data_IF_094237447863
#
_entry.id   IF_094237447863
#
_cell.length_a   1.000
_cell.length_b   1.000
_cell.length_c   1.000
_cell.angle_alpha   90.00
_cell.angle_beta   90.00
_cell.angle_gamma   90.00
#
_symmetry.space_group_name_H-M   'P 1'
#
loop_
_entity.id
_entity.type
_entity.pdbx_description
1 polymer ?
#
# COMPACT_ATOMS: atom_id res chain seq x y z
N UNK A 1 -10.11 67.77 11.77
CA UNK A 1 -9.38 67.09 11.55
C UNK A 1 -8.50 66.01 11.71
N UNK A 2 -8.26 65.17 11.44
CA UNK A 2 -7.36 63.83 11.65
C UNK A 2 -7.75 62.73 11.95
N UNK A 3 -7.66 62.02 10.87
CA UNK A 3 -7.64 60.44 10.56
C UNK A 3 -6.10 59.57 11.16
N UNK A 4 -6.34 58.76 12.03
CA UNK A 4 -5.09 57.64 11.86
C UNK A 4 -5.55 56.46 12.62
N UNK A 5 -5.31 55.44 12.31
CA UNK A 5 -5.05 54.38 13.22
C UNK A 5 -6.33 53.09 13.37
N UNK A 6 -6.48 52.21 11.88
CA UNK A 6 -7.12 50.83 11.47
C UNK A 6 -5.43 49.95 11.51
N UNK A 7 -5.48 48.53 12.00
CA UNK A 7 -5.05 47.70 11.67
C UNK A 7 -4.04 47.18 13.08
N UNK A 8 -4.89 45.80 13.77
CA UNK A 8 -4.18 45.45 14.72
C UNK A 8 -5.02 43.97 14.49
N UNK A 9 -5.17 42.50 14.13
CA UNK A 9 -5.64 41.34 13.89
C UNK A 9 -5.60 40.58 13.02
N UNK A 10 -4.89 40.52 12.02
CA UNK A 10 -5.05 39.16 11.04
C UNK A 10 -3.39 38.76 11.23
N UNK A 11 -2.98 37.60 12.03
CA UNK A 11 -2.06 36.88 11.50
C UNK A 11 -1.62 35.47 12.76
N UNK A 12 -2.40 34.42 13.28
CA UNK A 12 -2.05 33.46 13.86
C UNK A 12 -2.97 32.19 13.93
N UNK A 13 -3.19 31.87 12.45
CA UNK A 13 -4.28 30.72 12.15
C UNK A 13 -4.09 29.97 10.57
N UNK A 14 -2.62 29.97 10.78
CA UNK A 14 -2.27 28.85 9.68
C UNK A 14 -1.20 27.94 10.21
N UNK A 15 -0.66 28.25 11.62
CA UNK A 15 0.17 27.15 11.87
C UNK A 15 -0.64 25.71 13.06
N UNK A 16 -1.77 26.31 13.27
CA UNK A 16 -2.20 24.83 14.62
C UNK A 16 -2.84 23.99 13.84
N UNK A 17 -3.19 24.11 12.91
CA UNK A 17 -4.06 23.05 12.14
C UNK A 17 -3.16 21.74 11.47
N UNK A 18 -1.93 22.04 11.12
CA UNK A 18 -1.13 21.25 10.68
C UNK A 18 -0.50 20.57 11.66
N UNK A 19 -0.20 20.93 12.76
CA UNK A 19 0.20 20.80 14.29
C UNK A 19 -0.85 19.43 14.91
N UNK A 20 -1.94 19.63 14.98
CA UNK A 20 -2.91 19.02 15.32
C UNK A 20 -3.63 17.67 14.40
N UNK A 21 -3.08 18.00 13.20
CA UNK A 21 -3.67 16.92 12.03
C UNK A 21 -2.33 15.78 12.08
N UNK A 22 -1.08 16.18 12.01
CA UNK A 22 0.17 15.43 12.42
C UNK A 22 0.16 14.34 13.41
N UNK A 23 -0.58 15.45 15.02
CA UNK A 23 -0.77 14.47 16.10
C UNK A 23 -1.47 13.37 15.86
N UNK A 24 -2.72 13.95 15.03
CA UNK A 24 -3.92 12.58 15.16
C UNK A 24 -3.44 11.43 14.41
N UNK A 25 -2.75 11.90 13.49
CA UNK A 25 -2.41 10.50 12.40
C UNK A 25 -1.58 9.96 12.91
N UNK A 26 -0.74 11.01 13.75
CA UNK A 26 0.58 9.57 14.71
C UNK A 26 -0.39 8.86 15.53
N UNK A 27 -1.10 9.29 16.37
CA UNK A 27 -1.84 8.62 16.97
C UNK A 27 -3.13 7.44 16.35
N UNK A 28 -3.44 7.10 15.31
CA UNK A 28 -4.21 6.61 14.86
C UNK A 28 -3.22 5.69 14.06
N UNK A 29 -2.06 6.15 13.37
CA UNK A 29 -1.05 5.01 13.29
C UNK A 29 -0.60 3.74 14.35
N UNK A 30 -0.25 4.46 15.46
CA UNK A 30 0.25 3.88 16.60
C UNK A 30 -0.83 2.78 17.33
N UNK A 31 -2.23 3.72 17.01
CA UNK A 31 -3.06 2.55 17.35
C UNK A 31 -3.22 1.30 16.26
N UNK A 32 -2.95 1.97 15.27
CA UNK A 32 -3.65 0.29 13.94
C UNK A 32 -2.03 -0.65 14.19
N UNK A 33 -1.14 -0.23 14.29
CA UNK A 33 0.02 -1.27 14.77
C UNK A 33 0.34 -1.33 15.68
N UNK A 34 -0.10 -1.15 17.18
CA UNK A 34 -0.90 -1.80 18.28
C UNK A 34 -1.43 -2.92 18.04
N UNK A 35 -2.79 -3.05 17.28
CA UNK A 35 -3.29 -3.62 17.42
C UNK A 35 -2.83 -4.93 16.54
N UNK A 36 -2.23 -4.29 14.66
CA UNK A 36 -1.57 -5.48 14.20
C UNK A 36 -0.60 -6.27 15.44
N UNK A 37 0.22 -6.02 16.02
CA UNK A 37 1.29 -6.24 16.85
C UNK A 37 0.27 -7.34 17.77
N UNK A 38 -0.51 -7.05 18.38
CA UNK A 38 -1.71 -8.05 19.05
C UNK A 38 -1.89 -9.16 18.68
N UNK A 39 -2.61 -8.69 17.06
CA UNK A 39 -3.52 -10.15 16.45
C UNK A 39 -2.08 -10.61 15.74
N UNK A 40 -0.70 -10.39 15.31
CA UNK A 40 0.18 -11.13 15.00
C UNK A 40 1.24 -11.85 16.16
N UNK A 41 0.94 -11.69 17.63
CA UNK A 41 1.08 -12.17 18.25
C UNK A 41 0.35 -12.83 19.58
N UNK A 42 -0.46 -12.85 18.81
CA UNK A 42 -2.10 -14.10 18.91
C UNK A 42 -1.94 -15.30 18.05
N UNK A 43 -1.77 -15.05 16.81
CA UNK A 43 -1.24 -15.87 15.92
C UNK A 43 0.02 -16.57 15.70
N UNK A 44 1.38 -16.29 16.46
CA UNK A 44 2.13 -17.00 17.32
C UNK A 44 2.14 -17.51 18.23
N UNK A 45 1.33 -16.87 19.06
CA UNK A 45 1.34 -18.36 20.55
C UNK A 45 0.43 -19.17 19.72
N UNK A 46 -0.25 -19.15 19.23
CA UNK A 46 -1.16 -20.83 18.24
C UNK A 46 -0.27 -21.25 17.81
N UNK A 47 1.26 -21.05 17.52
CA UNK A 47 1.47 -21.82 16.88
C UNK A 47 1.19 -22.21 14.82
N UNK A 48 0.98 -21.15 14.36
CA UNK A 48 0.38 -21.08 13.06
C UNK A 48 1.44 -21.06 12.25
N UNK A 49 1.90 -21.84 11.04
CA UNK A 49 2.94 -21.34 10.08
C UNK A 49 2.20 -20.28 8.74
N UNK A 50 3.16 -19.42 8.92
CA UNK A 50 2.88 -18.42 7.51
C UNK A 50 2.05 -19.52 6.06
N UNK A 51 2.38 -20.43 5.62
CA UNK A 51 2.01 -21.31 4.66
C UNK A 51 0.61 -21.92 5.14
N UNK A 52 0.05 -21.98 6.64
CA UNK A 52 -1.09 -22.52 7.01
C UNK A 52 -2.23 -21.50 6.46
N UNK A 53 -1.39 -20.53 7.12
CA UNK A 53 -2.55 -19.21 6.89
C UNK A 53 -2.48 -18.79 5.57
N UNK A 54 -1.54 -18.37 4.94
CA UNK A 54 -2.01 -18.12 3.64
C UNK A 54 -2.90 -19.01 2.88
N UNK A 55 -2.66 -20.34 2.94
CA UNK A 55 -3.44 -21.36 2.31
C UNK A 55 -4.94 -21.77 2.78
N UNK A 56 -4.89 -21.43 3.68
CA UNK A 56 -6.14 -21.53 4.59
C UNK A 56 -7.18 -19.37 3.46
N UNK A 57 -6.57 -18.64 3.92
CA UNK A 57 -7.18 -17.20 3.16
C UNK A 57 -7.29 -17.77 1.35
N UNK A 58 -6.73 -18.29 0.79
CA UNK A 58 -6.36 -18.95 -0.66
C UNK A 58 -7.29 -19.68 -0.89
N UNK A 59 -7.55 -20.65 -0.39
CA UNK A 59 -8.89 -21.74 -0.53
C UNK A 59 -9.96 -21.21 0.09
N UNK A 60 -10.25 -20.09 1.31
CA UNK A 60 -11.34 -19.31 1.16
C UNK A 60 -11.77 -18.35 -0.09
N UNK A 61 -10.68 -18.22 -0.94
CA UNK A 61 -11.50 -17.58 -1.74
C UNK A 61 -11.32 -18.50 -3.09
N UNK A 62 -10.46 -19.30 -3.27
CA UNK A 62 -11.55 -20.26 -4.37
C UNK A 62 -12.72 -21.28 -3.54
N UNK A 63 -12.81 -21.16 -2.70
CA UNK A 63 -14.35 -21.46 -2.42
C UNK A 63 -15.70 -20.27 -3.50
N UNK A 64 -15.23 -19.01 -2.62
CA UNK A 64 -15.97 -17.83 -3.37
C UNK A 64 -15.98 -18.54 -4.56
N UNK A 65 -14.87 -18.38 -5.22
CA UNK A 65 -15.38 -18.60 -6.87
C UNK A 65 -15.98 -20.10 -6.95
N UNK A 66 -16.03 -20.88 -6.81
CA UNK A 66 -16.70 -22.28 -6.88
C UNK A 66 -17.99 -22.04 -6.53
N UNK A 67 -18.66 -21.35 -5.42
CA UNK A 67 -19.86 -20.70 -4.74
C UNK A 67 -20.86 -19.97 -6.10
N UNK A 68 -19.44 -18.82 -7.25
CA UNK A 68 -20.26 -18.23 -8.35
C UNK A 68 -20.17 -16.59 -7.74
N UNK A 69 -19.42 -16.72 -6.44
CA UNK A 69 -19.63 -15.34 -6.14
C UNK A 69 -18.03 -14.41 -6.83
N UNK A 70 -17.83 -14.97 -7.73
CA UNK A 70 -16.76 -13.69 -8.66
C UNK A 70 -16.45 -12.38 -7.80
N UNK A 71 -17.63 -11.91 -7.92
CA UNK A 71 -17.61 -10.61 -7.77
C UNK A 71 -16.78 -10.29 -6.33
N UNK A 72 -17.74 -10.46 -5.29
CA UNK A 72 -17.08 -10.62 -3.82
C UNK A 72 -15.64 -11.34 -4.08
N UNK A 73 -15.40 -11.95 -4.67
CA UNK A 73 -13.79 -12.71 -4.85
C UNK A 73 -13.26 -11.19 -4.91
N UNK A 74 -13.49 -10.32 -5.81
CA UNK A 74 -12.89 -9.40 -6.50
C UNK A 74 -12.55 -8.11 -5.72
N UNK A 75 -13.43 -7.85 -5.03
CA UNK A 75 -14.01 -7.17 -4.00
C UNK A 75 -13.50 -7.54 -2.96
N UNK A 76 -13.42 -8.48 -2.27
CA UNK A 76 -12.44 -8.82 -1.26
C UNK A 76 -10.91 -8.60 -1.64
N UNK A 77 -10.14 -9.14 -2.87
CA UNK A 77 -9.02 -8.92 -3.33
C UNK A 77 -8.56 -7.29 -3.23
N UNK A 78 -10.14 -6.56 -3.72
CA UNK A 78 -9.29 -5.13 -3.57
C UNK A 78 -9.68 -4.19 -2.21
N UNK A 79 -10.49 -4.80 -1.72
CA UNK A 79 -10.39 -4.22 -0.10
C UNK A 79 -8.92 -4.55 0.55
N UNK A 80 -8.37 -5.57 0.54
CA UNK A 80 -7.24 -6.31 1.14
C UNK A 80 -6.19 -5.46 0.48
N UNK A 81 -6.01 -5.62 -0.86
CA UNK A 81 -5.15 -4.51 -1.08
C UNK A 81 -5.18 -3.25 -1.13
N UNK A 82 -6.30 -2.73 -1.24
CA UNK A 82 -6.40 -1.24 -0.34
C UNK A 82 -5.72 -1.18 1.06
N UNK A 83 -5.78 -2.19 1.84
CA UNK A 83 -5.78 -1.93 3.12
C UNK A 83 -4.68 -2.61 3.18
N UNK A 84 -3.31 -3.73 3.14
CA UNK A 84 -2.12 -3.74 2.55
C UNK A 84 -1.32 -2.56 2.02
N UNK A 85 -2.15 -1.47 1.49
CA UNK A 85 -1.45 -0.72 0.86
C UNK A 85 -1.37 0.52 1.42
N UNK A 86 -1.95 0.58 2.65
CA UNK A 86 -2.49 2.04 3.48
C UNK A 86 -1.54 2.16 4.37
N UNK A 87 -0.51 3.61 3.93
CA UNK A 87 0.47 3.67 4.63
C UNK A 87 1.02 4.08 6.09
N UNK A 88 -0.90 4.97 6.29
CA UNK A 88 -1.12 5.51 7.48
C UNK A 88 -1.52 3.71 8.85
N UNK A 89 -2.08 2.87 8.24
CA UNK A 89 -2.33 1.93 8.46
C UNK A 89 -2.25 -0.02 9.02
N UNK A 90 -1.01 0.35 7.77
CA UNK A 90 -0.70 -1.00 7.16
C UNK A 90 1.28 -0.89 7.61
N UNK A 91 1.51 -2.20 8.32
CA UNK A 91 2.89 -2.31 8.37
C UNK A 91 4.03 -2.96 7.07
N UNK A 92 2.72 -3.65 6.44
CA UNK A 92 2.79 -4.24 5.07
C UNK A 92 4.10 -3.44 4.30
N UNK A 93 5.32 -3.72 3.63
CA UNK A 93 6.18 -3.28 2.80
C UNK A 93 5.71 -3.13 1.24
N UNK A 94 4.91 -2.43 0.81
CA UNK A 94 4.90 -2.05 -0.48
C UNK A 94 5.39 -3.11 -1.71
N UNK A 95 6.83 -3.12 -1.56
CA UNK A 95 7.64 -4.17 -2.39
C UNK A 95 7.13 -5.23 -2.23
N UNK A 96 6.66 -5.39 -0.36
CA UNK A 96 5.83 -7.31 -0.72
C UNK A 96 4.78 -7.42 -0.92
N UNK A 97 3.65 -6.51 -1.38
CA UNK A 97 2.68 -6.69 -1.87
C UNK A 97 2.70 -6.76 -3.41
N UNK A 98 3.56 -6.08 -3.96
CA UNK A 98 3.79 -5.97 -5.43
C UNK A 98 4.36 -8.28 -5.73
N UNK A 99 5.54 -8.47 -4.89
CA UNK A 99 5.98 -9.37 -5.16
C UNK A 99 5.06 -10.84 -4.32
N UNK A 100 3.67 -10.48 -3.72
CA UNK A 100 2.56 -11.47 -3.44
C UNK A 100 1.85 -11.14 -4.62
N UNK A 101 1.32 -10.68 -5.30
CA UNK A 101 0.64 -9.96 -6.73
C UNK A 101 1.68 -11.04 -7.88
N UNK A 102 2.56 -10.79 -7.93
CA UNK A 102 3.44 -11.60 -9.12
C UNK A 102 3.87 -13.18 -8.66
N UNK A 103 4.24 -13.20 -7.86
CA UNK A 103 4.35 -15.10 -7.03
C UNK A 103 2.82 -15.51 -7.53
N UNK A 104 1.95 -15.66 -7.05
CA UNK A 104 0.29 -16.35 -6.91
C UNK A 104 0.28 -15.74 -8.76
N UNK A 105 0.60 -14.63 -8.84
CA UNK A 105 -0.19 -14.47 -10.61
C UNK A 105 0.84 -15.60 -11.67
N UNK A 106 1.95 -15.41 -11.22
CA UNK A 106 3.16 -16.38 -12.23
C UNK A 106 2.81 -17.75 -11.79
N UNK A 107 2.55 -18.45 -10.63
CA UNK A 107 2.00 -19.58 -10.59
C UNK A 107 0.62 -20.02 -11.31
N UNK A 108 -0.26 -19.40 -11.35
CA UNK A 108 -1.36 -19.85 -11.97
C UNK A 108 -1.30 -19.68 -13.47
N UNK A 109 -0.42 -18.54 -13.50
CA UNK A 109 -0.07 -18.99 -15.39
C UNK A 109 0.25 -20.59 -16.33
N UNK A 110 0.58 -20.89 -15.30
CA UNK A 110 0.66 -22.89 -15.42
C UNK A 110 0.18 -23.49 -15.51
N UNK A 111 -1.01 -22.66 -14.96
CA UNK A 111 -2.15 -23.72 -15.57
C UNK A 111 -3.20 -23.16 -16.72
N UNK A 112 -3.20 -22.20 -16.71
CA UNK A 112 -3.76 -21.40 -18.29
C UNK A 112 -3.36 -20.04 -18.70
N UNK A 113 -3.83 -19.56 -19.73
CA UNK A 113 -3.54 -18.49 -20.75
C UNK A 113 -4.87 -17.36 -20.21
N UNK A 114 -4.89 -16.68 -19.05
CA UNK A 114 -5.90 -15.75 -18.39
C UNK A 114 -5.01 -14.78 -19.23
N UNK A 115 -4.03 -13.89 -19.83
CA UNK A 115 -4.38 -12.25 -20.35
C UNK A 115 -4.62 -12.30 -21.77
N UNK A 116 -5.21 -13.42 -22.05
CA UNK A 116 -5.91 -13.48 -23.77
C UNK A 116 -6.92 -13.42 -23.90
N UNK A 117 -7.97 -13.14 -24.56
CA UNK A 117 -9.59 -13.82 -25.05
C UNK A 117 -10.33 -13.21 -24.48
N UNK A 118 -11.52 -13.93 -24.26
CA UNK A 118 -12.76 -13.93 -23.67
C UNK A 118 -12.47 -13.89 -22.13
N UNK A 119 -11.63 -14.59 -21.42
CA UNK A 119 -11.04 -14.78 -20.30
C UNK A 119 -10.73 -13.69 -19.86
N UNK A 120 -10.07 -12.58 -20.39
CA UNK A 120 -9.14 -11.24 -19.88
C UNK A 120 -10.54 -10.72 -20.09
N UNK A 121 -11.32 -10.24 -21.36
CA UNK A 121 -12.58 -9.44 -21.57
C UNK A 121 -13.69 -9.61 -20.08
N UNK A 122 -13.58 -10.92 -19.55
CA UNK A 122 -14.78 -11.17 -18.62
C UNK A 122 -13.97 -10.58 -17.03
N UNK A 123 -12.77 -10.91 -17.10
CA UNK A 123 -12.25 -10.69 -15.89
C UNK A 123 -12.12 -8.95 -15.26
N UNK A 124 -11.50 -8.26 -17.10
CA UNK A 124 -11.89 -6.63 -16.89
C UNK A 124 -13.54 -6.53 -16.32
N UNK A 125 -14.78 -7.03 -16.89
CA UNK A 125 -16.45 -6.72 -16.85
C UNK A 125 -16.41 -6.94 -15.14
N UNK A 126 -15.95 -7.81 -14.72
CA UNK A 126 -15.98 -8.63 -13.34
C UNK A 126 -15.53 -7.43 -12.22
N UNK A 127 -14.30 -6.82 -12.84
CA UNK A 127 -13.60 -5.60 -12.35
C UNK A 127 -14.39 -4.17 -12.12
N UNK A 128 -14.59 -4.03 -13.58
CA UNK A 128 -15.12 -2.72 -13.54
C UNK A 128 -16.39 -2.98 -13.26
N UNK A 129 -17.45 -4.00 -13.09
CA UNK A 129 -18.66 -4.27 -12.54
C UNK A 129 -18.95 -4.64 -10.99
N UNK A 130 -17.48 -5.11 -10.16
CA UNK A 130 -17.87 -5.10 -8.98
C UNK A 130 -18.39 -3.75 -8.25
N UNK A 131 -18.92 -3.55 -7.78
CA UNK A 131 -19.14 -2.71 -6.73
C UNK A 131 -18.97 -2.83 -5.21
N UNK A 132 -18.79 -2.49 -4.35
CA UNK A 132 -18.38 -2.55 -2.87
C UNK A 132 -20.16 -2.91 -1.97
N UNK A 133 -20.61 -3.84 -2.39
CA UNK A 133 -21.88 -3.89 -1.23
C UNK A 133 -21.83 -3.58 -0.13
N UNK A 134 -22.46 -3.05 0.66
CA UNK A 134 -22.30 -2.24 2.06
C UNK A 134 -22.31 -3.77 3.03
N UNK A 135 -22.81 -4.50 2.70
CA UNK A 135 -23.17 -5.42 3.65
C UNK A 135 -22.55 -7.19 3.38
N UNK A 136 -21.04 -7.71 3.51
CA UNK A 136 -20.88 -8.73 3.39
C UNK A 136 -19.73 -9.34 4.30
N UNK A 137 -20.41 -10.11 5.43
CA UNK A 137 -19.74 -10.69 6.50
C UNK A 137 -18.36 -11.07 5.94
N UNK A 138 -18.88 -11.93 5.31
CA UNK A 138 -17.65 -13.20 4.70
C UNK A 138 -16.49 -12.38 3.59
N UNK A 139 -16.97 -11.21 2.98
CA UNK A 139 -16.21 -10.72 2.69
C UNK A 139 -14.49 -9.94 3.43
N UNK A 140 -15.33 -9.13 4.60
CA UNK A 140 -14.48 -8.78 5.51
C UNK A 140 -13.54 -9.12 6.31
N UNK A 141 -14.02 -10.92 6.40
CA UNK A 141 -13.59 -11.79 7.27
C UNK A 141 -12.27 -12.43 6.38
N UNK A 142 -12.92 -12.36 4.92
CA UNK A 142 -11.61 -12.71 4.27
C UNK A 142 -10.30 -11.91 3.87
N UNK A 143 -10.98 -10.80 4.07
CA UNK A 143 -10.05 -9.64 3.79
C UNK A 143 -9.17 -9.33 5.03
N UNK A 144 -9.88 -9.93 6.13
CA UNK A 144 -9.11 -9.82 7.06
C UNK A 144 -7.94 -11.04 7.29
N UNK A 145 -8.23 -12.31 6.99
CA UNK A 145 -7.48 -13.24 6.70
C UNK A 145 -6.17 -13.23 5.78
N UNK A 146 -6.24 -12.38 4.55
CA UNK A 146 -5.85 -11.80 3.97
C UNK A 146 -4.60 -11.11 4.36
N UNK A 147 -4.98 -9.90 5.06
CA UNK A 147 -3.94 -8.95 5.52
C UNK A 147 -3.18 -9.42 6.09
N UNK A 148 -3.99 -10.16 7.04
CA UNK A 148 -3.12 -10.95 8.55
C UNK A 148 -1.96 -11.77 8.38
N UNK A 149 -2.29 -12.64 6.91
CA UNK A 149 -1.65 -14.19 6.54
C UNK A 149 -0.21 -13.21 6.00
N UNK A 150 -0.52 -12.26 4.86
CA UNK A 150 0.41 -11.27 4.17
C UNK A 150 1.46 -10.63 5.62
N UNK A 151 0.80 -9.95 6.58
CA UNK A 151 1.79 -9.08 7.54
C UNK A 151 2.19 -10.78 8.45
N UNK A 152 2.00 -11.51 8.58
CA UNK A 152 2.41 -12.52 9.72
C UNK A 152 3.66 -13.44 8.90
N UNK A 153 3.32 -13.37 7.39
CA UNK A 153 4.49 -13.58 6.84
C UNK A 153 5.64 -12.79 6.52
N UNK A 154 5.40 -11.48 6.68
CA UNK A 154 6.37 -11.02 6.70
C UNK A 154 6.72 -10.31 7.95
N UNK A 155 6.45 -10.44 8.87
CA UNK A 155 6.94 -10.37 10.32
C UNK A 155 8.15 -12.01 10.68
N UNK A 156 7.36 -12.99 10.06
CA UNK A 156 8.46 -14.11 9.97
C UNK A 156 9.55 -14.03 9.23
N UNK A 157 9.61 -13.84 7.93
CA UNK A 157 10.58 -14.03 7.06
C UNK A 157 11.70 -12.32 7.10
N UNK A 158 11.03 -11.50 7.33
CA UNK A 158 11.48 -9.66 7.27
C UNK A 158 11.65 -9.63 6.11
N UNK A 159 13.43 -9.28 5.74
CA UNK A 159 13.97 -8.67 4.38
C UNK A 159 14.38 -10.18 3.16
N UNK A 160 13.82 -11.53 3.88
CA UNK A 160 14.30 -12.60 3.34
C UNK A 160 13.11 -12.74 1.93
N UNK A 161 13.66 -12.01 1.11
CA UNK A 161 12.72 -11.98 -0.55
C UNK A 161 12.05 -13.04 -0.80
N UNK A 162 13.47 -13.74 -0.79
CA UNK A 162 12.99 -15.12 -1.88
C UNK A 162 11.91 -16.44 -1.14
N UNK A 163 12.41 -16.43 0.51
CA UNK A 163 11.79 -17.11 1.47
C UNK A 163 10.08 -16.81 1.01
N UNK A 164 9.79 -15.40 1.23
CA UNK A 164 8.63 -14.82 1.13
C UNK A 164 7.62 -14.93 -0.50
N UNK A 165 8.67 -14.77 -1.48
CA UNK A 165 8.42 -15.30 -2.86
C UNK A 165 7.37 -16.74 -2.97
N UNK A 166 8.39 -17.57 -2.16
CA UNK A 166 8.75 -19.13 -1.77
C UNK A 166 7.44 -19.33 -1.62
N UNK A 167 7.38 -18.93 0.00
CA UNK A 167 5.88 -19.04 0.85
C UNK A 167 4.76 -18.62 -0.35
N UNK A 168 4.57 -17.30 -0.76
CA UNK A 168 3.40 -17.17 -1.20
C UNK A 168 3.28 -18.11 -2.63
N UNK A 169 4.16 -18.40 -3.47
CA UNK A 169 4.19 -19.48 -4.77
C UNK A 169 3.14 -20.62 -4.00
N UNK A 170 4.18 -21.15 -3.23
CA UNK A 170 4.19 -22.54 -2.59
C UNK A 170 2.39 -22.52 -1.94
N UNK A 171 2.21 -21.58 -1.64
CA UNK A 171 0.76 -21.15 -1.20
C UNK A 171 -0.47 -21.72 -1.72
N UNK A 172 -0.49 -20.72 -2.95
CA UNK A 172 -0.86 -20.60 -4.10
C UNK A 172 -1.10 -22.31 -4.82
N UNK A 173 0.71 -22.78 -4.82
CA UNK A 173 0.22 -24.23 -5.98
C UNK A 173 -0.63 -25.40 -4.85
N UNK A 174 -0.17 -24.91 -3.59
CA UNK A 174 -1.11 -25.99 -2.42
C UNK A 174 -2.43 -26.02 -2.59
N UNK A 175 -3.28 -24.84 -2.97
CA UNK A 175 -4.74 -24.53 -3.14
C UNK A 175 -5.02 -24.93 -4.61
N UNK A 176 -4.22 -25.03 -5.14
CA UNK A 176 -4.44 -25.13 -6.90
C UNK A 176 -4.04 -26.81 -6.87
N UNK A 177 -3.43 -27.46 -6.30
CA UNK A 177 -3.31 -28.86 -6.25
C UNK A 177 -4.38 -29.47 -5.37
N UNK A 178 -4.72 -29.07 -4.01
CA UNK A 178 -5.90 -29.06 -3.61
C UNK A 178 -6.95 -29.36 -4.20
N UNK A 179 -7.31 -28.62 -5.00
CA UNK A 179 -8.38 -28.51 -6.01
C UNK A 179 -8.74 -30.24 -6.93
N UNK A 180 -7.94 -30.71 -7.07
CA UNK A 180 -8.05 -31.99 -7.78
C UNK A 180 -8.81 -32.68 -7.24
N UNK A 181 -9.53 -33.25 -5.71
CA UNK A 181 -9.98 -33.52 -5.19
C UNK A 181 -11.46 -33.14 -5.15
N UNK A 182 -11.85 -32.31 -5.89
CA UNK A 182 -13.07 -31.85 -5.98
C UNK A 182 -14.22 -32.66 -7.30
N UNK A 183 -15.28 -32.72 -6.92
CA UNK A 183 -15.86 -33.61 -7.74
C UNK A 183 -16.66 -32.97 -9.09
N UNK A 184 -16.28 -32.39 -9.27
CA UNK A 184 -16.66 -31.76 -10.75
C UNK A 184 -15.86 -32.39 -12.22
N UNK A 185 -16.41 -33.03 -12.97
CA UNK A 185 -16.07 -33.89 -13.82
C UNK A 185 -15.67 -33.07 -15.57
N UNK A 186 -16.30 -31.60 -15.04
CA UNK A 186 -16.84 -30.71 -16.62
C UNK A 186 -15.51 -30.27 -17.08
N UNK A 187 -14.76 -29.77 -16.33
CA UNK A 187 -13.59 -28.51 -15.98
C UNK A 187 -12.06 -28.86 -15.17
N UNK A 188 -10.75 -28.73 -16.26
CA UNK A 188 -9.83 -28.60 -15.35
C UNK A 188 -10.06 -28.09 -13.85
N UNK A 189 -10.44 -28.79 -12.54
CA UNK A 189 -10.79 -28.19 -11.05
C UNK A 189 -9.53 -27.47 -10.69
N UNK A 190 -8.20 -27.65 -11.57
CA UNK A 190 -7.03 -27.05 -11.22
C UNK A 190 -6.99 -25.23 -11.95
N UNK A 191 -7.24 -25.72 -13.40
CA UNK A 191 -7.59 -24.07 -13.71
C UNK A 191 -8.81 -23.22 -13.66
N UNK A 192 -9.97 -23.89 -12.63
CA UNK A 192 -10.86 -23.17 -11.64
C UNK A 192 -9.90 -22.50 -10.75
N UNK A 193 -9.29 -23.16 -10.23
CA UNK A 193 -8.66 -22.60 -8.52
C UNK A 193 -7.50 -21.09 -9.30
N UNK A 194 -6.96 -21.84 -10.19
CA UNK A 194 -5.83 -20.99 -10.77
C UNK A 194 -6.59 -19.81 -11.30
N UNK A 195 -7.36 -19.96 -12.04
CA UNK A 195 -8.55 -18.61 -12.42
C UNK A 195 -8.91 -17.77 -11.19
N UNK A 196 -9.19 -18.10 -9.78
CA UNK A 196 -9.68 -17.77 -8.91
C UNK A 196 -8.77 -17.34 -8.14
N UNK A 197 -6.99 -17.56 -8.26
CA UNK A 197 -6.07 -16.92 -7.42
C UNK A 197 -5.96 -16.11 -8.47
N UNK A 198 -5.90 -16.01 -10.00
CA UNK A 198 -5.15 -15.38 -10.98
C UNK A 198 -5.97 -13.76 -11.03
N UNK A 199 -7.21 -13.94 -10.56
CA UNK A 199 -8.13 -12.30 -10.34
C UNK A 199 -8.03 -11.96 -8.95
N UNK A 200 -7.36 -12.87 -8.01
CA UNK A 200 -7.19 -12.06 -6.84
C UNK A 200 -5.55 -11.43 -6.94
N UNK A 201 -4.62 -11.94 -7.42
CA UNK A 201 -3.07 -11.53 -7.71
C UNK A 201 -3.22 -10.32 -8.79
N UNK A 202 -4.05 -9.84 -9.72
CA UNK A 202 -4.60 -9.35 -10.65
C UNK A 202 -4.94 -7.82 -10.06
N UNK A 203 -5.67 -7.66 -8.85
CA UNK A 203 -6.35 -6.81 -8.53
C UNK A 203 -5.23 -6.44 -7.49
N UNK A 204 -4.55 -7.20 -6.33
CA UNK A 204 -3.12 -6.77 -5.92
C UNK A 204 -2.35 -6.12 -6.44
N UNK A 205 -1.95 -6.53 -7.81
CA UNK A 205 -0.76 -6.09 -8.53
C UNK A 205 -1.50 -4.48 -8.82
N UNK A 206 -2.68 -4.54 -9.30
CA UNK A 206 -3.38 -3.01 -9.61
C UNK A 206 -3.70 -2.14 -8.43
N UNK A 207 -3.60 -2.64 -6.81
CA UNK A 207 -3.65 -2.08 -6.11
C UNK A 207 -2.47 -1.16 -5.75
N UNK A 208 -1.33 -2.28 -5.74
CA UNK A 208 0.21 -2.16 -5.51
C UNK A 208 0.56 -0.75 -7.02
N UNK A 209 0.32 -1.28 -7.92
CA UNK A 209 1.13 0.08 -8.55
C UNK A 209 0.48 1.09 -8.49
N UNK A 210 -1.10 1.44 -8.17
CA UNK A 210 -1.54 2.29 -7.67
C UNK A 210 -1.08 2.97 -6.45
N UNK A 211 -0.48 2.39 -5.64
CA UNK A 211 -0.44 2.89 -4.74
C UNK A 211 1.30 3.31 -4.97
N UNK A 212 2.04 2.67 -5.37
CA UNK A 212 3.40 3.08 -5.83
C UNK A 212 3.79 4.98 -6.43
N UNK A 213 2.15 4.35 -7.74
CA UNK A 213 2.11 6.24 -8.66
C UNK A 213 2.11 7.18 -7.25
N UNK A 214 1.01 6.70 -6.79
CA UNK A 214 0.62 7.87 -5.57
C UNK A 214 1.97 8.12 -4.53
N UNK A 215 2.79 7.09 -4.13
CA UNK A 215 4.33 7.68 -4.01
C UNK A 215 4.78 8.63 -4.52
N UNK A 216 5.08 8.01 -5.43
CA UNK A 216 6.13 8.89 -6.55
C UNK A 216 5.78 10.07 -6.66
N UNK A 217 4.47 10.52 -6.54
CA UNK A 217 3.60 11.39 -7.00
C UNK A 217 3.95 12.36 -5.49
N UNK A 218 4.01 11.76 -4.11
CA UNK A 218 4.26 12.52 -3.39
C UNK A 218 5.16 12.67 -3.28
N UNK A 219 6.53 12.56 -3.40
CA UNK A 219 8.07 12.15 -3.03
C UNK A 219 8.20 13.70 -4.52
N UNK A 220 7.89 13.65 -5.51
CA UNK A 220 7.90 14.76 -6.14
C UNK A 220 7.52 16.19 -5.72
N UNK A 221 6.01 15.59 -5.51
CA UNK A 221 5.51 16.98 -4.62
C UNK A 221 6.43 17.70 -3.16
N UNK A 222 7.45 16.82 -2.25
CA UNK A 222 7.69 16.68 -1.42
C UNK A 222 9.48 17.48 -2.02
N UNK A 223 9.94 17.25 -3.20
CA UNK A 223 11.26 17.36 -3.41
C UNK A 223 11.16 18.63 -3.89
N UNK A 224 9.38 18.94 -4.49
CA UNK A 224 9.61 20.20 -5.07
C UNK A 224 9.21 21.36 -4.27
N UNK A 225 8.73 21.28 -3.09
CA UNK A 225 8.55 22.40 -1.68
C UNK A 225 9.81 22.20 -1.12
N UNK A 226 10.74 21.10 -1.06
CA UNK A 226 12.31 21.41 -0.70
C UNK A 226 12.94 22.26 -1.28
N UNK A 227 13.25 22.42 -2.71
CA UNK A 227 13.83 23.01 -3.65
C UNK A 227 13.23 24.30 -3.53
N UNK A 228 11.87 24.84 -3.06
CA UNK A 228 11.29 26.22 -3.03
C UNK A 228 11.88 26.49 -2.45
N UNK A 229 11.77 26.01 -0.84
CA UNK A 229 12.38 26.74 0.25
C UNK A 229 13.59 26.85 0.32
N UNK A 230 14.36 26.28 -0.70
CA UNK A 230 16.25 26.26 -0.56
C UNK A 230 16.46 27.89 -1.21
N UNK A 231 15.51 27.57 -2.24
CA UNK A 231 15.67 28.89 -3.63
C UNK A 231 15.10 30.03 -2.52
N UNK A 232 14.07 29.89 -1.79
CA UNK A 232 13.83 31.24 -0.66
C UNK A 232 15.02 31.84 0.39
N UNK A 233 15.27 30.26 0.89
CA UNK A 233 16.76 30.71 1.97
C UNK A 233 17.98 31.45 1.00
N UNK A 234 18.52 31.02 0.01
CA UNK A 234 19.49 31.50 -1.02
C UNK A 234 19.18 32.95 -1.54
N UNK A 235 17.91 33.56 -1.78
CA UNK A 235 16.83 35.16 -1.75
C UNK A 235 17.15 35.46 -0.55
N UNK A 236 17.27 34.99 1.24
CA UNK A 236 17.73 35.74 2.18
C UNK A 236 18.79 36.03 2.55
N UNK A 237 19.59 35.41 2.20
CA UNK A 237 20.98 35.57 2.56
C UNK A 237 21.16 37.10 2.21
N UNK A 238 21.81 37.90 3.26
CA UNK A 238 22.00 39.04 3.15
C UNK A 238 23.19 39.40 2.44
N UNK A 239 23.85 39.78 1.55
CA UNK A 239 25.02 40.43 0.60
C UNK A 239 25.73 41.19 1.74
N UNK A 240 27.20 40.70 2.60
CA UNK A 240 27.29 41.17 3.17
C UNK A 240 27.69 42.53 2.38
N UNK A 241 27.17 43.44 2.72
CA UNK A 241 27.86 44.82 2.71
C UNK A 241 29.10 45.00 3.07
N UNK A 242 30.34 44.86 2.27
CA UNK A 242 31.97 45.00 2.34
C UNK A 242 31.24 46.85 2.54
N UNK A 243 32.07 47.24 3.50
CA UNK A 243 32.26 48.80 3.45
C UNK A 243 33.23 49.27 2.60
N UNK A 244 33.30 50.16 2.13
CA UNK A 244 33.84 51.13 1.03
C UNK A 244 34.63 51.49 1.43
N UNK A 245 35.72 51.08 1.88
CA UNK A 245 37.28 51.63 2.22
C UNK A 245 37.63 52.83 1.16
N UNK A 246 37.22 54.10 1.13
CA UNK A 246 37.17 54.88 -0.37
C UNK A 246 38.08 55.62 0.84
N UNK A 247 39.99 55.96 0.88
CA UNK A 247 40.42 56.86 0.83
C UNK A 247 40.36 58.15 1.56
N UNK A 248 40.90 57.92 2.59
CA UNK A 248 41.44 59.84 3.14
C UNK A 248 42.77 59.35 3.83
N UNK A 249 43.82 58.89 2.82
CA UNK A 249 45.20 59.59 3.37
C UNK A 249 46.17 60.11 2.09
N UNK A 250 45.86 60.98 2.54
CA UNK A 250 46.42 62.31 1.48
C UNK A 250 46.15 63.69 2.38
N UNK A 251 47.69 63.60 3.06
CA UNK A 251 48.44 65.06 3.28
C UNK A 251 49.09 64.91 5.06
N UNK A 252 49.87 64.50 5.54
CA UNK A 252 51.45 64.94 6.22
C UNK A 252 52.30 64.41 6.02
N UNK A 253 53.56 64.70 5.00
CA UNK A 253 54.92 64.68 5.87
C UNK A 253 55.51 65.27 4.36
N UNK A 254 55.36 67.25 4.79
CA UNK A 254 56.57 67.91 3.90
C UNK A 254 57.10 67.81 5.49
N UNK A 255 58.51 67.62 6.01
CA UNK A 255 59.04 68.01 6.49
C UNK A 255 60.54 67.20 6.71
#
# INVERSE_FOLDING_TARGET
MNAAAAKKGVGFLKSGISVLSSGFNKAKKEYANNHEASVLAELRQKGFSPSDLLFQAFQRLYFLYLAGYKHELVAAAQMAGKRLTDSEKSTAPLDVVALLGNAVGNECKKYGDFEKGKFYQSMQDILNKSRVSKEHHDRDSIVHDIYYAVLFTVENYGSHWQSLEKTFRDSASQVIAAAVHATDRKNDPREKAAKAMYLFSAEIKACSSEAEIRRQKALKEAEDLLRKEREKQMKLVPIPTVPSQISEERTLQRR
#
